data_IF_547354481309
#
_entry.id   IF_547354481309
#
_cell.length_a   1.000
_cell.length_b   1.000
_cell.length_c   1.000
_cell.angle_alpha   90.00
_cell.angle_beta   90.00
_cell.angle_gamma   90.00
#
_symmetry.space_group_name_H-M   'P 1'
#
loop_
_entity.id
_entity.type
_entity.pdbx_description
1 polymer ?
#
# COMPACT_ATOMS: atom_id res chain seq x y z
N UNK A 1 -2.02 20.71 17.66
CA UNK A 1 -1.06 19.81 16.43
C UNK A 1 -2.11 19.24 15.64
N UNK A 2 -1.27 18.68 14.27
CA UNK A 2 -2.23 17.57 13.39
C UNK A 2 -1.57 16.49 13.89
N UNK A 3 -2.02 15.41 14.27
CA UNK A 3 -1.41 14.42 14.89
C UNK A 3 -1.17 13.90 12.72
N UNK A 4 0.00 14.41 12.22
CA UNK A 4 0.46 13.95 11.05
C UNK A 4 1.28 12.44 11.08
N UNK A 5 1.74 11.75 10.89
CA UNK A 5 2.38 10.05 10.69
C UNK A 5 2.83 10.68 9.12
N UNK A 6 4.26 9.87 8.96
CA UNK A 6 5.43 9.49 8.04
C UNK A 6 5.09 8.22 8.08
N UNK A 7 4.97 7.54 7.09
CA UNK A 7 5.64 6.22 6.84
C UNK A 7 6.20 5.27 5.74
N UNK A 8 7.51 5.08 6.38
CA UNK A 8 8.21 4.36 4.57
C UNK A 8 7.43 2.98 4.33
N UNK A 9 7.04 2.83 3.09
CA UNK A 9 6.71 2.23 2.09
C UNK A 9 7.82 1.06 1.50
N UNK A 10 8.52 -0.03 1.89
CA UNK A 10 9.93 -0.32 1.17
C UNK A 10 9.20 -1.33 0.09
N UNK A 11 10.19 -1.19 -0.55
CA UNK A 11 10.15 -2.61 -1.72
C UNK A 11 10.37 -3.86 -1.41
N UNK A 12 10.51 -4.87 -2.42
CA UNK A 12 10.86 -6.22 -1.46
C UNK A 12 11.68 -6.72 -2.54
N UNK A 13 12.76 -7.54 -2.70
CA UNK A 13 13.30 -8.58 -3.85
C UNK A 13 13.14 -9.80 -3.57
N UNK A 14 12.80 -10.63 -4.36
CA UNK A 14 12.95 -12.12 -4.12
C UNK A 14 14.09 -12.99 -4.31
N UNK A 15 14.74 -13.08 -3.35
CA UNK A 15 16.06 -14.09 -3.08
C UNK A 15 15.85 -15.10 -3.22
N UNK A 16 14.75 -16.13 -3.40
CA UNK A 16 14.55 -16.96 -3.88
C UNK A 16 12.94 -17.19 -3.78
N UNK A 17 12.56 -18.07 -5.12
CA UNK A 17 10.93 -18.14 -5.42
C UNK A 17 11.04 -19.31 -5.99
N UNK A 18 10.06 -20.09 -4.91
CA UNK A 18 9.35 -21.78 -5.86
C UNK A 18 8.22 -21.30 -5.52
N UNK A 19 7.59 -21.64 -6.94
CA UNK A 19 6.15 -21.51 -7.33
C UNK A 19 6.02 -22.98 -7.48
N UNK A 20 4.68 -23.71 -7.05
CA UNK A 20 4.05 -24.97 -7.18
C UNK A 20 3.03 -25.02 -7.88
N UNK A 21 2.24 -26.20 -8.41
CA UNK A 21 1.46 -26.21 -9.07
C UNK A 21 0.04 -26.35 -8.81
N UNK A 22 -1.00 -25.25 -9.94
CA UNK A 22 -2.06 -24.67 -9.63
C UNK A 22 -3.24 -25.45 -8.37
N UNK A 23 -3.44 -25.07 -7.93
CA UNK A 23 -4.16 -25.82 -6.63
C UNK A 23 -6.41 -25.26 -7.18
N UNK A 24 -6.23 -26.29 -8.31
CA UNK A 24 -7.49 -26.30 -8.80
C UNK A 24 -9.08 -25.60 -7.74
N UNK A 25 -8.94 -25.68 -7.02
CA UNK A 25 -9.56 -25.84 -6.16
C UNK A 25 -10.04 -24.09 -5.51
N UNK A 26 -8.78 -23.19 -5.54
CA UNK A 26 -8.96 -21.79 -5.07
C UNK A 26 -8.60 -21.36 -6.14
N UNK A 27 -8.25 -21.50 -7.28
CA UNK A 27 -7.68 -20.92 -8.65
C UNK A 27 -6.21 -20.38 -8.20
N UNK A 28 -5.29 -20.49 -7.61
CA UNK A 28 -3.78 -20.14 -6.98
C UNK A 28 -2.90 -21.21 -6.86
N UNK A 29 -2.00 -20.63 -6.98
CA UNK A 29 -0.52 -21.00 -6.75
C UNK A 29 0.20 -21.24 -5.31
N UNK A 30 0.26 -22.44 -4.81
CA UNK A 30 1.46 -21.93 -3.65
C UNK A 30 2.83 -21.37 -3.88
N UNK A 31 2.86 -20.51 -3.06
CA UNK A 31 4.46 -19.83 -3.22
C UNK A 31 5.48 -20.15 -2.08
N UNK A 32 6.55 -20.89 -2.04
CA UNK A 32 7.34 -20.13 -1.05
C UNK A 32 8.85 -19.29 -1.73
N UNK A 33 9.15 -18.35 -0.53
CA UNK A 33 9.60 -17.38 -0.82
C UNK A 33 10.67 -16.91 -0.03
N UNK A 34 12.08 -16.44 -0.43
CA UNK A 34 12.95 -15.80 0.22
C UNK A 34 12.92 -14.23 0.26
N UNK A 35 12.28 -13.05 0.89
CA UNK A 35 12.16 -12.06 0.37
C UNK A 35 13.14 -11.31 1.22
N UNK A 36 13.24 -10.03 1.02
CA UNK A 36 13.97 -8.72 1.37
C UNK A 36 13.17 -7.59 1.23
N UNK A 37 13.59 -6.88 2.35
CA UNK A 37 13.18 -5.54 1.85
C UNK A 37 14.40 -4.80 1.46
N UNK A 38 14.23 -3.66 0.68
CA UNK A 38 15.41 -2.67 0.19
C UNK A 38 15.24 -1.51 0.54
N UNK A 39 16.19 -0.52 0.23
CA UNK A 39 16.28 0.59 0.75
C UNK A 39 16.01 1.70 -0.24
N UNK A 40 14.58 1.27 -1.43
CA UNK A 40 13.82 1.77 -2.16
C UNK A 40 12.13 1.94 -1.74
N UNK A 41 11.55 2.96 -1.64
CA UNK A 41 10.73 3.07 -0.21
C UNK A 41 9.47 4.04 -1.21
N UNK A 42 8.18 3.76 -1.15
CA UNK A 42 7.11 4.55 -1.23
C UNK A 42 6.62 5.29 -0.18
N UNK A 43 6.88 6.41 0.27
CA UNK A 43 5.91 7.41 1.68
C UNK A 43 4.42 7.51 1.44
N UNK A 44 4.40 7.12 2.69
CA UNK A 44 2.74 7.10 3.25
C UNK A 44 2.44 8.48 4.49
N UNK A 45 1.94 9.68 3.62
CA UNK A 45 1.48 10.56 5.15
C UNK A 45 0.28 10.09 5.32
N UNK A 46 0.13 10.47 6.75
CA UNK A 46 -1.50 10.26 7.12
C UNK A 46 -1.76 11.45 8.55
N UNK A 47 -3.05 11.74 8.08
CA UNK A 47 -3.10 13.01 8.83
C UNK A 47 -4.56 12.57 9.55
N UNK A 48 -5.02 12.19 10.67
CA UNK A 48 -6.18 12.27 11.47
C UNK A 48 -7.32 13.20 11.57
N UNK A 49 -8.08 12.84 11.07
CA UNK A 49 -9.03 14.24 10.78
C UNK A 49 -10.25 14.03 12.19
N UNK A 50 -10.91 14.91 12.45
CA UNK A 50 -11.92 15.18 13.24
C UNK A 50 -13.17 13.82 12.70
N UNK A 51 -14.16 13.48 13.99
CA UNK A 51 -15.00 12.81 13.63
C UNK A 51 -15.88 13.45 13.05
N UNK A 52 -16.86 12.10 12.34
CA UNK A 52 -17.51 12.92 11.28
C UNK A 52 -17.52 13.61 9.78
N UNK A 53 -16.14 13.45 10.05
CA UNK A 53 -14.93 14.33 8.23
C UNK A 53 -15.01 13.12 7.53
N UNK A 54 -15.40 13.26 6.07
CA UNK A 54 -14.77 12.05 5.23
C UNK A 54 -13.55 11.77 5.16
N UNK A 55 -12.95 10.89 5.00
CA UNK A 55 -11.29 10.13 4.61
C UNK A 55 -11.09 10.57 3.33
N UNK A 56 -9.66 11.38 3.01
CA UNK A 56 -9.53 11.91 1.52
C UNK A 56 -8.16 11.24 1.25
N UNK A 57 -8.52 10.72 0.16
CA UNK A 57 -6.86 10.33 -0.48
C UNK A 57 -6.16 10.28 -1.83
N UNK A 58 -4.81 10.78 -1.62
CA UNK A 58 -3.90 11.14 -2.91
C UNK A 58 -3.06 10.53 -3.16
N UNK A 59 -2.69 9.95 -4.57
CA UNK A 59 -1.39 9.36 -4.65
C UNK A 59 -0.78 10.04 -5.52
N UNK A 60 0.24 10.45 -5.62
CA UNK A 60 1.16 11.49 -6.23
C UNK A 60 2.63 10.62 -7.04
N UNK A 61 3.26 11.36 -7.67
CA UNK A 61 4.38 10.30 -7.82
C UNK A 61 5.59 11.34 -7.31
N UNK A 62 6.95 10.84 -6.54
CA UNK A 62 7.95 11.30 -6.57
C UNK A 62 8.60 11.97 -7.56
N UNK A 63 9.01 13.19 -7.68
CA UNK A 63 10.14 13.94 -8.77
C UNK A 63 10.81 13.13 -9.06
N UNK A 64 11.73 12.37 -8.56
CA UNK A 64 13.00 11.06 -8.81
C UNK A 64 12.47 10.09 -8.83
N UNK A 65 10.64 9.64 -9.01
CA UNK A 65 10.59 8.09 -9.56
C UNK A 65 10.96 8.03 -10.98
N UNK A 66 11.76 6.43 -10.92
CA UNK A 66 12.32 5.96 -11.87
C UNK A 66 11.74 5.53 -13.26
N UNK A 67 10.28 5.49 -12.95
CA UNK A 67 9.39 5.24 -14.09
C UNK A 67 7.49 5.40 -13.57
N UNK A 68 7.57 6.53 -13.05
CA UNK A 68 6.14 7.29 -13.13
C UNK A 68 5.35 6.99 -14.40
N UNK A 69 4.27 6.10 -14.14
CA UNK A 69 2.89 6.31 -14.96
C UNK A 69 1.80 7.07 -14.86
N UNK A 70 0.87 7.06 -15.68
CA UNK A 70 -0.62 7.76 -15.45
C UNK A 70 -1.17 7.03 -14.26
N UNK A 71 -1.74 7.71 -13.38
CA UNK A 71 -2.67 7.18 -11.75
C UNK A 71 -3.77 7.13 -12.55
N UNK A 72 -4.32 6.15 -13.34
CA UNK A 72 -5.89 5.77 -13.63
C UNK A 72 -6.28 5.05 -12.86
N UNK A 73 -5.75 4.34 -12.00
CA UNK A 73 -6.82 3.06 -11.37
C UNK A 73 -7.39 3.73 -10.46
N UNK A 74 -9.09 2.89 -10.42
CA UNK A 74 -10.12 3.43 -9.63
C UNK A 74 -9.73 3.31 -8.01
N UNK A 75 -9.59 4.04 -7.28
CA UNK A 75 -9.55 4.06 -5.84
C UNK A 75 -9.74 2.57 -5.29
N UNK A 76 -10.89 2.67 -5.65
CA UNK A 76 -11.62 0.62 -5.18
C UNK A 76 -10.33 -0.30 -5.38
N UNK A 77 -10.10 0.20 -6.37
CA UNK A 77 -8.47 -0.87 -6.85
C UNK A 77 -7.24 -0.80 -6.03
N UNK A 78 -7.07 0.54 -4.96
CA UNK A 78 -5.81 0.70 -4.24
C UNK A 78 -5.95 0.37 -3.54
N UNK A 79 -4.50 -0.93 -2.89
CA UNK A 79 -4.31 -1.64 -2.20
C UNK A 79 -4.54 -0.65 -0.66
N UNK A 80 -3.82 0.52 -0.47
CA UNK A 80 -3.81 1.22 0.57
C UNK A 80 -5.13 1.52 1.32
N UNK A 81 -5.82 1.96 0.17
CA UNK A 81 -7.73 2.42 0.74
C UNK A 81 -8.54 1.40 0.76
N UNK A 82 -7.86 -0.21 0.11
CA UNK A 82 -8.66 -1.53 0.46
C UNK A 82 -8.17 -1.40 2.27
N UNK A 83 -6.90 -1.03 2.05
CA UNK A 83 -6.54 -1.61 4.05
C UNK A 83 -7.25 -0.82 5.11
N UNK A 84 -7.50 0.50 4.04
CA UNK A 84 -8.23 1.39 5.72
C UNK A 84 -9.25 1.12 5.74
N UNK A 85 -10.24 0.79 4.49
CA UNK A 85 -11.75 0.26 4.86
C UNK A 85 -11.56 -1.06 5.46
N UNK A 86 -11.20 -2.06 5.05
CA UNK A 86 -10.91 -3.05 6.23
C UNK A 86 -10.83 -3.08 7.75
N UNK A 87 -10.02 -2.02 7.75
CA UNK A 87 -9.57 -1.65 8.77
C UNK A 87 -10.57 -0.74 9.78
N UNK A 88 -11.27 0.44 9.26
CA UNK A 88 -12.71 0.63 9.77
C UNK A 88 -14.31 -0.76 9.64
N UNK A 89 -13.66 -1.43 8.92
CA UNK A 89 -14.68 -2.69 8.88
C UNK A 89 -14.24 -3.45 10.54
N UNK A 90 -13.09 -3.50 10.28
CA UNK A 90 -12.50 -4.51 11.67
C UNK A 90 -12.50 -3.92 12.85
N UNK A 91 -12.45 -2.62 13.05
CA UNK A 91 -12.77 -1.65 14.29
C UNK A 91 -14.05 -1.72 14.54
N UNK A 92 -15.14 -1.91 13.94
CA UNK A 92 -16.46 -1.12 13.74
C UNK A 92 -16.96 0.19 13.57
N UNK A 93 -15.78 1.13 13.19
CA UNK A 93 -16.74 2.48 13.27
C UNK A 93 -15.42 3.20 12.11
N UNK A 94 -15.75 4.53 11.53
CA UNK A 94 -15.09 5.18 10.93
C UNK A 94 -13.43 5.72 11.18
N UNK A 95 -12.63 5.97 10.59
CA UNK A 95 -11.10 6.57 11.04
C UNK A 95 -11.14 7.55 10.16
N UNK A 96 -11.26 8.41 10.10
CA UNK A 96 -11.05 9.29 9.24
C UNK A 96 -9.94 10.19 9.18
N UNK A 97 -9.46 10.12 7.94
CA UNK A 97 -7.74 10.36 7.52
C UNK A 97 -7.24 11.59 6.62
N UNK A 98 -6.42 12.30 6.29
CA UNK A 98 -6.42 12.50 4.82
C UNK A 98 -5.04 11.71 4.86
N UNK A 99 -4.96 11.01 3.30
CA UNK A 99 -3.88 9.98 3.33
C UNK A 99 -3.42 10.81 2.39
N UNK A 100 -1.77 11.01 1.73
CA UNK A 100 -1.11 11.27 1.02
C UNK A 100 -0.06 10.08 0.46
N UNK A 101 -0.11 9.38 -0.97
CA UNK A 101 1.00 8.61 -0.96
C UNK A 101 1.83 8.95 -2.01
N UNK A 102 3.10 8.94 -1.85
CA UNK A 102 4.34 9.72 -2.99
C UNK A 102 4.61 8.37 -3.23
N UNK A 103 4.97 7.85 -4.69
CA UNK A 103 5.19 6.97 -5.18
C UNK A 103 6.76 7.05 -5.44
N UNK A 104 7.55 5.98 -5.59
CA UNK A 104 9.04 5.82 -6.25
C UNK A 104 8.73 4.67 -6.61
N UNK A 105 8.03 3.30 -6.22
CA UNK A 105 8.34 2.24 -6.86
C UNK A 105 7.29 1.49 -8.06
N UNK A 106 7.83 1.39 -9.39
CA UNK A 106 7.00 1.33 -10.40
C UNK A 106 5.59 0.02 -10.15
N UNK A 107 4.68 0.83 -11.06
CA UNK A 107 3.44 0.05 -10.50
C UNK A 107 3.78 -1.37 -11.38
N UNK A 108 3.51 -2.49 -11.16
CA UNK A 108 3.46 -3.76 -11.62
C UNK A 108 4.71 -4.28 -12.04
N UNK A 109 6.01 -3.81 -11.23
CA UNK A 109 7.11 -4.06 -11.40
C UNK A 109 7.21 -5.19 -10.44
N UNK A 110 6.78 -5.84 -9.44
CA UNK A 110 7.09 -7.28 -9.08
C UNK A 110 7.90 -7.18 -8.05
N UNK A 111 8.00 -5.59 -7.42
CA UNK A 111 8.95 -5.60 -6.18
C UNK A 111 7.80 -4.84 -5.00
N UNK A 112 6.29 -5.54 -4.82
CA UNK A 112 5.53 -5.41 -3.89
C UNK A 112 5.27 -3.96 -3.12
N UNK A 113 5.15 -2.90 -3.86
CA UNK A 113 5.19 -1.68 -3.78
C UNK A 113 3.35 -1.52 -3.31
N UNK A 114 2.70 -1.99 -4.00
CA UNK A 114 1.10 -1.74 -3.57
C UNK A 114 0.60 -2.72 -2.37
N UNK A 115 1.37 -3.78 -1.98
CA UNK A 115 1.32 -4.83 -0.79
C UNK A 115 2.15 -3.90 0.67
N UNK A 116 3.13 -3.11 0.15
CA UNK A 116 3.98 -2.07 1.09
C UNK A 116 3.00 -1.17 1.50
N UNK A 117 2.28 -0.70 0.71
CA UNK A 117 1.55 0.39 0.45
C UNK A 117 0.67 0.59 1.44
N UNK A 118 -0.52 -1.13 1.08
CA UNK A 118 -1.61 -1.63 2.52
C UNK A 118 -0.65 -1.64 3.38
N UNK A 119 0.47 -2.16 4.10
CA UNK A 119 0.61 -2.30 5.20
C UNK A 119 1.44 -1.32 5.95
N UNK A 120 1.66 -0.44 5.30
CA UNK A 120 2.17 1.31 5.58
C UNK A 120 0.41 1.99 6.16
N UNK A 121 0.04 1.63 5.39
CA UNK A 121 -1.76 2.22 5.66
C UNK A 121 -2.11 1.66 7.15
N UNK A 122 -1.94 0.30 7.42
CA UNK A 122 -2.40 -0.81 8.58
C UNK A 122 -1.66 -0.14 9.94
N UNK A 123 0.02 0.41 9.85
CA UNK A 123 0.60 0.41 10.36
C UNK A 123 0.39 2.13 11.37
N UNK A 124 -0.56 3.17 10.00
CA UNK A 124 -0.71 3.93 10.43
C UNK A 124 -1.62 4.82 10.99
N UNK A 125 -2.60 3.71 11.03
CA UNK A 125 -4.14 3.68 11.67
C UNK A 125 -3.93 3.58 12.88
#
# INVERSE_FOLDING_TARGET
>A
MSDCVQILAPAKINLALAVGPLDVTCGLHPVASWMRTVNFCDQLELQKLPEGSFSRFATVWSEDAPRPTEIDWPLARDLAFRAHQAMEVHVGRPLPVQSLLTKKIPVGSGLGGGSSNAAAMLRGL
#
